data_IF_581673958319
#
_entry.id   IF_581673958319
#
_cell.length_a   1.000
_cell.length_b   1.000
_cell.length_c   1.000
_cell.angle_alpha   90.00
_cell.angle_beta   90.00
_cell.angle_gamma   90.00
#
_symmetry.space_group_name_H-M   'P 1'
#
loop_
_entity.id
_entity.type
_entity.pdbx_description
1 polymer ?
#
# COMPACT_ATOMS: atom_id res chain seq x y z
N UNK A 1 51.55 -2.69 4.49
CA UNK A 1 50.28 -3.51 4.86
C UNK A 1 49.28 -2.67 5.64
N UNK A 2 49.72 -2.05 6.56
CA UNK A 2 48.94 -0.81 7.20
C UNK A 2 48.00 0.26 7.08
N UNK A 3 48.59 0.39 5.39
CA UNK A 3 47.48 1.79 4.55
C UNK A 3 46.33 0.84 4.20
N UNK A 4 46.59 -0.33 3.84
CA UNK A 4 45.37 -0.85 3.30
C UNK A 4 44.31 -1.10 4.39
N UNK A 5 44.65 -1.42 5.67
CA UNK A 5 43.59 -1.70 6.75
C UNK A 5 43.24 0.08 7.28
N UNK A 6 43.71 0.95 7.00
CA UNK A 6 43.06 2.30 7.08
C UNK A 6 42.41 2.64 6.35
N UNK A 7 42.04 2.46 5.00
CA UNK A 7 41.16 2.67 3.96
C UNK A 7 39.35 1.91 4.48
N UNK A 8 39.68 0.79 5.27
CA UNK A 8 38.51 0.43 5.22
C UNK A 8 37.71 1.55 6.49
N UNK A 9 38.29 1.81 7.52
CA UNK A 9 37.71 2.77 8.57
C UNK A 9 37.11 3.70 8.01
N UNK A 10 37.11 4.29 6.83
CA UNK A 10 37.10 5.96 6.48
C UNK A 10 35.54 5.90 5.55
N UNK A 11 35.30 4.91 5.03
CA UNK A 11 34.37 4.67 4.10
C UNK A 11 33.10 4.25 4.98
N UNK A 12 32.57 4.96 6.13
CA UNK A 12 31.49 4.70 6.98
C UNK A 12 30.28 4.81 5.94
N UNK A 13 29.47 4.14 5.54
CA UNK A 13 28.37 4.06 4.68
C UNK A 13 27.78 5.13 5.39
N UNK A 14 27.22 6.23 5.10
CA UNK A 14 26.63 7.73 5.04
C UNK A 14 25.34 6.64 4.35
N UNK A 15 24.39 6.03 5.34
CA UNK A 15 22.86 5.78 4.52
C UNK A 15 22.10 6.72 5.77
N UNK A 16 22.24 7.78 5.84
CA UNK A 16 20.99 8.83 6.38
C UNK A 16 21.10 9.47 5.29
N UNK A 17 20.14 8.95 4.12
CA UNK A 17 19.51 9.44 2.89
C UNK A 17 18.77 10.50 4.02
N UNK A 18 19.01 11.74 4.28
CA UNK A 18 17.94 12.43 4.09
C UNK A 18 17.67 13.27 3.14
N UNK A 19 16.66 12.53 1.73
CA UNK A 19 16.12 13.47 0.95
C UNK A 19 15.63 14.80 1.48
N UNK A 20 16.67 15.43 1.10
CA UNK A 20 16.42 17.00 1.30
C UNK A 20 15.91 17.41 -0.11
N UNK A 21 14.83 17.56 -0.17
CA UNK A 21 13.71 19.02 -0.69
C UNK A 21 13.91 19.21 -1.96
N UNK A 22 13.76 17.58 -2.98
CA UNK A 22 13.53 17.95 -4.45
C UNK A 22 11.83 17.02 -5.04
N UNK A 23 11.46 15.75 -3.32
CA UNK A 23 10.23 15.21 -4.44
C UNK A 23 9.27 16.13 -3.60
N UNK A 24 8.26 15.97 -4.84
CA UNK A 24 6.93 17.01 -4.27
C UNK A 24 6.44 16.61 -2.89
N UNK A 25 6.16 17.22 -2.50
CA UNK A 25 5.56 17.09 -0.36
C UNK A 25 3.83 16.33 -0.87
N UNK A 26 3.71 16.23 -2.46
CA UNK A 26 2.45 15.18 -2.38
C UNK A 26 2.41 14.25 -3.39
N UNK A 27 3.83 13.84 -3.48
CA UNK A 27 4.28 12.49 -3.84
C UNK A 27 4.02 11.18 -3.13
N UNK A 28 4.44 11.32 -1.72
CA UNK A 28 4.28 10.72 -0.51
C UNK A 28 2.70 10.25 -0.73
N UNK A 29 1.80 11.42 -0.82
CA UNK A 29 0.67 11.36 -0.64
C UNK A 29 0.03 10.09 -1.58
N UNK A 30 0.41 10.89 -2.93
CA UNK A 30 -0.22 10.17 -3.89
C UNK A 30 0.73 9.02 -4.03
N UNK A 31 1.61 8.14 -3.54
CA UNK A 31 1.93 6.70 -3.62
C UNK A 31 1.26 5.86 -2.85
N UNK A 32 0.94 6.17 -1.36
CA UNK A 32 0.27 5.89 -0.22
C UNK A 32 -1.21 5.49 -1.04
N UNK A 33 -2.05 7.10 -1.49
CA UNK A 33 -3.54 7.03 -2.16
C UNK A 33 -3.42 5.52 -3.47
N UNK A 34 -2.26 5.60 -4.32
CA UNK A 34 -2.14 4.78 -5.74
C UNK A 34 -1.95 3.27 -5.10
N UNK A 35 -1.23 2.93 -3.96
CA UNK A 35 -1.71 1.34 -3.30
C UNK A 35 -2.63 1.07 -3.11
N UNK A 36 -3.16 2.12 -2.11
CA UNK A 36 -4.38 1.73 -1.67
C UNK A 36 -5.84 1.61 -2.91
N UNK A 37 -5.58 2.80 -3.55
CA UNK A 37 -6.69 2.53 -4.47
C UNK A 37 -6.66 1.90 -5.82
N UNK A 38 -5.37 0.76 -5.86
CA UNK A 38 -4.68 -0.40 -6.68
C UNK A 38 -5.36 -1.72 -6.22
N UNK A 39 -4.82 -1.55 -4.89
CA UNK A 39 -5.80 -2.76 -3.77
C UNK A 39 -7.22 -2.59 -3.59
N UNK A 40 -7.97 -1.65 -3.99
CA UNK A 40 -9.70 -2.01 -4.15
C UNK A 40 -9.69 -2.01 -5.71
N UNK A 41 -9.59 -1.38 -6.29
CA UNK A 41 -9.57 -1.46 -7.69
C UNK A 41 -9.82 -3.12 -8.18
N UNK A 42 -8.91 -3.74 -8.14
CA UNK A 42 -8.72 -5.17 -8.38
C UNK A 42 -9.47 -5.94 -7.78
N UNK A 43 -10.13 -6.46 -6.36
CA UNK A 43 -11.31 -7.10 -5.96
C UNK A 43 -12.72 -6.64 -6.56
N UNK A 44 -12.84 -5.06 -6.88
CA UNK A 44 -13.93 -5.01 -7.29
C UNK A 44 -14.01 -4.96 -8.88
N UNK A 45 -12.90 -5.21 -9.62
CA UNK A 45 -13.02 -5.06 -11.07
C UNK A 45 -13.24 -6.65 -11.11
N UNK A 46 -12.65 -7.27 -10.60
CA UNK A 46 -12.43 -9.00 -10.39
C UNK A 46 -14.14 -9.63 -10.06
N UNK A 47 -14.22 -9.06 -9.00
CA UNK A 47 -15.74 -9.36 -8.53
C UNK A 47 -16.77 -9.01 -9.65
N UNK A 48 -16.49 -7.31 -10.40
CA UNK A 48 -17.73 -7.67 -11.32
C UNK A 48 -17.82 -8.39 -12.56
N UNK A 49 -16.45 -9.24 -12.94
CA UNK A 49 -16.07 -9.88 -14.22
C UNK A 49 -16.80 -11.18 -13.68
N UNK A 50 -16.57 -11.60 -12.45
CA UNK A 50 -17.04 -12.52 -12.04
C UNK A 50 -18.45 -13.25 -11.96
N UNK A 51 -19.04 -11.97 -11.93
CA UNK A 51 -19.97 -11.78 -11.76
C UNK A 51 -21.05 -11.44 -12.77
N UNK A 52 -20.66 -10.83 -13.95
CA UNK A 52 -21.19 -10.91 -14.90
C UNK A 52 -21.23 -11.78 -15.84
N UNK A 53 -20.76 -12.56 -15.76
CA UNK A 53 -20.42 -14.51 -16.14
C UNK A 53 -21.08 -15.04 -15.26
N UNK A 54 -21.66 -14.86 -14.01
CA UNK A 54 -22.03 -15.84 -13.22
C UNK A 54 -23.67 -15.27 -13.32
N UNK A 55 -24.05 -14.14 -13.75
CA UNK A 55 -25.11 -13.69 -13.48
C UNK A 55 -26.13 -14.11 -15.63
N UNK A 56 -24.51 -14.47 -16.60
CA UNK A 56 -25.17 -14.95 -17.58
C UNK A 56 -25.53 -16.26 -17.64
N UNK A 57 -24.90 -16.66 -16.39
CA UNK A 57 -25.45 -18.43 -16.58
C UNK A 57 -26.40 -18.85 -15.93
N UNK A 58 -26.79 -18.12 -14.91
CA UNK A 58 -28.35 -18.25 -13.92
C UNK A 58 -29.35 -18.04 -14.59
N UNK A 59 -29.52 -16.83 -15.86
CA UNK A 59 -30.17 -16.11 -16.46
C UNK A 59 -31.46 -16.08 -15.27
N UNK A 60 -31.35 -15.37 -13.82
CA UNK A 60 -32.01 -15.19 -12.84
C UNK A 60 -31.58 -13.55 -12.31
N UNK A 61 -33.48 -12.95 -12.19
CA UNK A 61 -33.04 -11.35 -12.01
C UNK A 61 -31.65 -11.59 -10.99
N UNK A 62 -31.09 -9.99 -11.05
CA UNK A 62 -30.01 -9.58 -10.23
C UNK A 62 -29.50 -9.79 -8.68
N UNK A 63 -29.76 -10.62 -8.42
CA UNK A 63 -29.87 -11.09 -6.79
C UNK A 63 -28.14 -11.43 -6.86
N UNK A 64 -27.33 -12.09 -7.79
CA UNK A 64 -26.07 -12.65 -7.77
C UNK A 64 -25.00 -11.32 -7.89
N UNK A 65 -25.74 -10.37 -8.98
CA UNK A 65 -25.17 -9.14 -8.86
C UNK A 65 -24.80 -8.33 -7.61
N UNK A 66 -25.60 -8.53 -6.83
CA UNK A 66 -26.22 -7.75 -5.94
C UNK A 66 -25.34 -8.30 -4.74
N UNK A 67 -25.14 -9.90 -4.90
CA UNK A 67 -24.36 -10.19 -3.73
C UNK A 67 -22.51 -10.49 -3.93
N UNK A 68 -22.51 -10.69 -5.18
CA UNK A 68 -21.19 -10.33 -5.20
C UNK A 68 -20.61 -9.14 -5.41
N UNK A 69 -21.61 -7.44 -5.51
CA UNK A 69 -21.92 -6.31 -5.39
C UNK A 69 -21.14 -6.21 -3.78
N UNK A 70 -22.28 -6.59 -2.91
CA UNK A 70 -21.94 -6.96 -1.53
C UNK A 70 -21.05 -7.70 -0.89
N UNK A 71 -20.15 -8.39 -1.79
CA UNK A 71 -19.09 -9.61 -1.43
C UNK A 71 -17.61 -8.38 -2.07
N UNK A 72 -17.73 -8.00 -2.68
CA UNK A 72 -16.73 -7.05 -2.96
C UNK A 72 -16.44 -5.32 -2.54
N UNK A 73 -17.52 -5.51 -1.93
CA UNK A 73 -17.66 -3.75 -1.09
C UNK A 73 -17.17 -4.85 0.13
N UNK A 74 -17.41 -5.48 0.90
CA UNK A 74 -16.56 -6.07 2.17
C UNK A 74 -15.56 -6.21 1.79
N UNK A 75 -14.63 -7.11 0.46
CA UNK A 75 -13.24 -7.21 0.33
C UNK A 75 -12.94 -5.86 0.45
N UNK A 76 -13.16 -5.24 -0.35
CA UNK A 76 -12.61 -3.39 -0.30
C UNK A 76 -12.69 -3.11 1.29
N UNK A 77 -13.68 -3.00 1.93
CA UNK A 77 -13.60 -2.52 3.65
C UNK A 77 -12.54 -3.16 4.09
N UNK A 78 -12.46 -4.30 3.98
CA UNK A 78 -11.38 -5.35 4.46
C UNK A 78 -10.32 -5.02 4.06
N UNK A 79 -9.45 -4.90 3.16
CA UNK A 79 -8.14 -4.31 2.26
C UNK A 79 -7.74 -2.58 3.13
N UNK A 80 -8.56 -2.09 2.83
CA UNK A 80 -8.91 -0.52 3.33
C UNK A 80 -8.04 -0.70 4.90
N UNK A 81 -8.94 -0.72 5.87
CA UNK A 81 -8.85 -1.16 7.38
C UNK A 81 -7.03 -2.11 7.59
N UNK A 82 -6.91 -3.16 6.49
CA UNK A 82 -5.81 -3.82 7.05
C UNK A 82 -4.66 -2.62 6.38
N UNK A 83 -4.36 -2.41 5.34
CA UNK A 83 -3.56 -1.11 5.08
C UNK A 83 -3.45 0.31 5.37
N UNK A 84 -4.53 0.81 6.16
CA UNK A 84 -4.81 2.01 7.06
C UNK A 84 -4.00 1.33 9.03
N UNK A 85 -4.06 0.29 8.75
CA UNK A 85 -3.68 -0.19 9.99
C UNK A 85 -1.92 0.07 10.19
N UNK A 86 -1.60 -0.38 9.22
CA UNK A 86 -0.07 -0.95 8.70
C UNK A 86 0.50 0.92 8.53
N UNK A 87 -0.03 1.37 7.91
CA UNK A 87 0.13 2.35 7.17
C UNK A 87 0.52 3.53 8.80
N UNK A 88 -1.05 3.32 9.47
CA UNK A 88 -0.94 4.53 11.28
C UNK A 88 0.84 3.72 12.07
N UNK A 89 0.81 2.65 12.18
CA UNK A 89 2.22 1.75 13.28
C UNK A 89 3.40 2.30 12.03
N UNK A 90 3.79 2.71 10.84
CA UNK A 90 4.62 2.81 10.43
C UNK A 90 5.03 4.57 10.64
N UNK A 91 3.83 5.51 10.78
CA UNK A 91 3.80 7.24 11.36
C UNK A 91 4.47 6.55 12.65
N UNK A 92 3.39 6.05 13.33
CA UNK A 92 3.56 6.18 14.57
C UNK A 92 5.61 5.72 15.04
N UNK A 93 5.75 4.67 14.49
CA UNK A 93 7.24 4.10 14.79
C UNK A 93 7.83 5.37 14.47
N UNK A 94 8.01 5.85 13.35
CA UNK A 94 8.80 6.78 12.46
C UNK A 94 8.53 8.41 13.69
N UNK A 95 7.02 8.48 14.35
CA UNK A 95 7.30 9.64 15.70
C UNK A 95 8.06 9.43 16.72
N UNK A 96 8.21 8.14 17.19
CA UNK A 96 8.50 8.05 18.19
C UNK A 96 10.24 7.80 18.47
N UNK A 97 10.38 7.67 16.82
CA UNK A 97 12.17 7.39 16.91
C UNK A 97 12.92 8.65 16.57
N UNK A 98 12.53 9.83 15.98
CA UNK A 98 12.48 11.43 16.00
C UNK A 98 12.98 11.92 17.13
N UNK A 99 11.95 11.27 18.18
CA UNK A 99 11.72 11.49 19.72
C UNK A 99 13.27 11.31 20.45
N UNK A 100 13.60 10.28 20.06
CA UNK A 100 14.99 10.06 20.97
C UNK A 100 16.28 10.46 20.78
N UNK A 101 15.98 11.03 19.39
CA UNK A 101 17.44 11.83 18.66
C UNK A 101 17.08 13.48 19.10
#
# INVERSE_FOLDING_TARGET
MALFFVKDIIEKPNNSKIPMQNEPWWKPAVQIFSQISTWIVVPIVLALIIGKKLDAYFNTQPWIFLSLALFGFLISCYGIFKEITKYIEKIKKLSEENKQN
#
